data_IF_725373036412
#
_entry.id   IF_725373036412
#
_cell.length_a   1.000
_cell.length_b   1.000
_cell.length_c   1.000
_cell.angle_alpha   90.00
_cell.angle_beta   90.00
_cell.angle_gamma   90.00
#
_symmetry.space_group_name_H-M   'P 1'
#
loop_
_entity.id
_entity.type
_entity.pdbx_description
1 polymer ?
#
# COMPACT_ATOMS: atom_id res chain seq x y z
N UNK A 1 -10.25 13.18 6.36
CA UNK A 1 -9.14 12.51 5.76
C UNK A 1 -7.71 12.83 5.98
N UNK A 2 -6.94 12.46 6.74
CA UNK A 2 -5.34 12.92 6.80
C UNK A 2 -4.61 11.70 5.90
N UNK A 3 -3.53 12.31 5.55
CA UNK A 3 -2.63 11.55 4.63
C UNK A 3 -0.92 11.48 5.14
N UNK A 4 -0.59 10.48 5.52
CA UNK A 4 0.74 10.31 5.81
C UNK A 4 1.82 9.39 4.71
N UNK A 5 2.80 10.58 4.01
CA UNK A 5 3.61 9.45 3.06
C UNK A 5 4.85 9.47 3.79
N UNK A 6 5.51 8.07 3.93
CA UNK A 6 6.60 7.58 4.03
C UNK A 6 7.60 6.90 2.95
N UNK A 7 8.36 7.02 2.75
CA UNK A 7 9.66 6.37 1.97
C UNK A 7 10.71 5.74 2.63
N UNK A 8 10.66 4.83 2.01
CA UNK A 8 11.92 3.71 2.48
C UNK A 8 12.47 2.76 1.20
N UNK A 9 13.25 2.01 1.78
CA UNK A 9 14.28 1.25 1.27
C UNK A 9 14.12 -0.54 1.27
N UNK A 10 13.22 -1.12 2.28
CA UNK A 10 12.81 -2.03 2.19
C UNK A 10 10.91 -2.49 2.66
N UNK A 11 10.94 -3.07 1.28
CA UNK A 11 9.46 -3.53 1.27
C UNK A 11 9.05 -4.66 2.10
N UNK A 12 9.72 -5.98 2.57
CA UNK A 12 10.19 -6.22 3.95
C UNK A 12 9.21 -5.84 5.59
N UNK A 13 9.78 -4.67 5.62
CA UNK A 13 9.43 -4.45 6.44
C UNK A 13 8.19 -3.77 6.30
N UNK A 14 7.96 -2.67 5.50
CA UNK A 14 6.11 -2.06 5.22
C UNK A 14 5.42 -3.66 5.04
N UNK A 15 5.91 -4.97 4.27
CA UNK A 15 4.49 -5.56 4.16
C UNK A 15 4.57 -6.28 4.69
N UNK A 16 5.47 -6.46 5.95
CA UNK A 16 5.56 -6.98 7.54
C UNK A 16 4.33 -6.21 8.20
N UNK A 17 4.04 -4.78 8.26
CA UNK A 17 3.97 -4.14 8.70
C UNK A 17 2.17 -4.15 8.42
N UNK A 18 2.06 -4.21 7.44
CA UNK A 18 0.39 -4.16 6.74
C UNK A 18 0.06 -5.07 6.74
N UNK A 19 0.29 -6.21 6.39
CA UNK A 19 -0.24 -7.61 6.44
C UNK A 19 -0.16 -7.98 8.16
N UNK A 20 -0.14 -7.55 9.00
CA UNK A 20 0.04 -7.95 10.53
C UNK A 20 -1.32 -8.67 11.05
N UNK A 21 -1.18 -10.05 10.88
CA UNK A 21 -2.61 -10.47 11.65
C UNK A 21 -3.05 -10.19 13.10
N UNK A 22 -2.08 -9.40 13.43
CA UNK A 22 -2.73 -9.09 15.03
C UNK A 22 -3.65 -7.99 14.72
N UNK A 23 -3.40 -6.85 13.88
CA UNK A 23 -3.99 -5.94 13.56
C UNK A 23 -5.01 -6.08 12.91
N UNK A 24 -5.42 -7.72 12.71
CA UNK A 24 -7.04 -7.41 11.94
C UNK A 24 -7.28 -6.57 10.32
N UNK A 25 -6.50 -7.11 9.96
CA UNK A 25 -5.44 -5.81 8.38
C UNK A 25 -6.76 -7.02 7.47
N UNK A 26 -7.42 -6.22 6.17
CA UNK A 26 -7.95 -6.82 5.59
C UNK A 26 -7.28 -6.11 3.90
N UNK A 27 -6.81 -6.84 3.12
CA UNK A 27 -6.25 -6.31 1.69
C UNK A 27 -7.74 -6.45 1.33
N UNK A 28 -7.95 -4.68 0.31
CA UNK A 28 -8.94 -4.64 -0.23
C UNK A 28 -8.71 -4.53 -1.69
N UNK A 29 -7.44 -4.15 -2.28
CA UNK A 29 -6.93 -3.80 -4.02
C UNK A 29 -5.46 -4.74 -3.86
N UNK A 30 -5.27 -4.95 -4.98
CA UNK A 30 -3.72 -5.34 -5.11
C UNK A 30 -3.69 -5.00 -6.81
N UNK A 31 -2.41 -4.92 -7.18
CA UNK A 31 -2.30 -5.04 -9.09
C UNK A 31 -0.39 -5.85 -8.82
N UNK A 32 -0.47 -6.41 -9.97
CA UNK A 32 0.84 -6.88 -10.30
C UNK A 32 1.63 -7.82 -9.28
N UNK A 33 1.01 -8.01 -8.22
CA UNK A 33 1.37 -8.79 -6.84
C UNK A 33 0.89 -10.52 -7.21
N UNK A 34 1.83 -11.68 -6.55
CA UNK A 34 1.02 -12.84 -6.03
C UNK A 34 0.73 -13.16 -4.68
N UNK A 35 -0.74 -13.16 -4.14
CA UNK A 35 -0.72 -13.35 -2.58
C UNK A 35 -0.86 -14.80 -1.94
N UNK A 36 0.46 -15.71 -2.46
CA UNK A 36 0.64 -16.72 -1.92
C UNK A 36 0.80 -17.09 -0.54
N UNK A 37 1.92 -16.06 -0.40
CA UNK A 37 2.86 -16.36 1.05
C UNK A 37 3.32 -14.72 0.98
N UNK A 38 3.35 -14.06 2.65
CA UNK A 38 4.32 -12.90 2.99
C UNK A 38 5.22 -12.80 2.54
N UNK A 39 6.09 -14.06 2.26
CA UNK A 39 7.79 -14.11 0.93
C UNK A 39 7.78 -13.83 -0.11
N UNK A 40 6.13 -14.49 -0.67
CA UNK A 40 6.24 -14.48 -2.42
C UNK A 40 5.50 -12.95 -2.83
N UNK A 41 4.69 -12.19 -1.50
CA UNK A 41 4.46 -10.60 -2.04
C UNK A 41 5.84 -9.40 -2.02
N UNK A 42 7.10 -9.76 -0.76
CA UNK A 42 8.03 -9.31 -0.60
C UNK A 42 8.99 -9.42 -1.68
N UNK A 43 8.98 -11.17 -2.34
CA UNK A 43 10.03 -10.86 -3.53
C UNK A 43 9.42 -10.40 -4.50
N UNK A 44 8.37 -10.57 -4.84
CA UNK A 44 7.49 -9.82 -6.02
C UNK A 44 7.73 -8.50 -6.22
N UNK A 45 7.60 -7.54 -5.23
CA UNK A 45 7.97 -6.16 -4.46
C UNK A 45 9.58 -5.98 -4.77
N UNK A 46 10.22 -6.77 -4.48
CA UNK A 46 12.26 -7.14 -4.66
C UNK A 46 12.46 -7.10 -5.73
N UNK A 47 11.77 -8.16 -6.38
CA UNK A 47 12.20 -8.06 -7.86
C UNK A 47 11.86 -6.83 -8.90
N UNK A 48 10.70 -6.21 -8.86
CA UNK A 48 10.26 -5.44 -9.45
C UNK A 48 11.31 -3.82 -9.50
N UNK A 49 11.22 -3.79 -7.80
CA UNK A 49 11.89 -2.41 -7.65
C UNK A 49 13.59 -2.49 -8.43
N UNK A 50 14.12 -3.94 -8.20
CA UNK A 50 15.33 -4.12 -8.76
C UNK A 50 15.51 -4.08 -9.94
N UNK A 51 14.60 -4.02 -11.07
CA UNK A 51 14.44 -3.49 -12.30
C UNK A 51 14.75 -1.78 -12.68
N UNK A 52 14.66 -1.16 -11.99
CA UNK A 52 14.96 0.32 -11.86
C UNK A 52 15.93 0.40 -10.95
N UNK A 53 17.37 0.08 -11.03
CA UNK A 53 18.38 0.57 -10.77
C UNK A 53 18.92 2.08 -10.10
N UNK A 54 17.96 2.54 -10.72
CA UNK A 54 18.18 4.53 -10.42
C UNK A 54 17.31 5.04 -9.61
N UNK A 55 16.20 4.20 -8.77
CA UNK A 55 15.84 4.43 -7.69
C UNK A 55 16.48 4.26 -6.31
N UNK A 56 16.71 4.50 -5.54
CA UNK A 56 17.28 4.15 -4.63
C UNK A 56 16.54 3.89 -3.35
N UNK A 57 15.40 4.21 -3.17
CA UNK A 57 14.38 4.03 -2.39
C UNK A 57 13.33 3.98 -3.14
N UNK A 58 12.86 2.44 -3.17
CA UNK A 58 11.50 2.49 -3.73
C UNK A 58 10.27 2.12 -3.31
N UNK A 59 10.86 2.16 -2.53
CA UNK A 59 9.03 1.85 -1.56
C UNK A 59 8.30 3.22 -0.55
N UNK A 60 7.25 3.69 -1.38
CA UNK A 60 6.40 3.94 -0.98
C UNK A 60 5.12 3.67 -0.31
N UNK A 61 5.41 4.10 0.91
CA UNK A 61 4.02 3.72 2.40
C UNK A 61 3.23 5.41 2.49
N UNK A 62 2.19 5.12 2.16
CA UNK A 62 0.84 6.11 2.56
C UNK A 62 -0.27 5.41 3.68
N UNK A 63 -0.47 6.54 4.70
CA UNK A 63 -1.96 5.92 5.56
C UNK A 63 -2.63 6.86 5.01
N UNK A 64 -4.01 6.50 4.90
CA UNK A 64 -5.12 7.11 4.97
C UNK A 64 -5.62 7.10 5.71
N UNK A 65 -5.56 8.16 6.75
CA UNK A 65 -5.97 7.95 8.16
C UNK A 65 -7.68 8.71 7.74
N UNK A 66 -9.04 8.25 8.56
CA UNK A 66 -10.66 9.04 8.43
C UNK A 66 -10.73 8.79 10.00
N UNK A 67 -12.10 10.22 9.74
CA UNK A 67 -12.65 10.53 11.22
C UNK A 67 -13.40 8.72 11.43
N UNK A 68 -13.68 8.71 12.96
CA UNK A 68 -14.16 7.99 13.64
C UNK A 68 -15.39 8.09 12.97
N UNK A 69 -16.06 9.17 12.96
CA UNK A 69 -17.27 9.72 12.66
C UNK A 69 -18.01 9.69 11.42
N UNK A 70 -16.86 8.67 10.81
CA UNK A 70 -17.46 8.75 8.86
C UNK A 70 -17.46 7.01 8.97
N UNK A 71 -16.93 6.37 10.10
CA UNK A 71 -16.79 4.58 9.86
C UNK A 71 -18.48 4.22 9.55
N UNK A 72 -19.57 4.77 9.42
CA UNK A 72 -20.55 4.09 8.88
C UNK A 72 -21.11 3.99 7.20
N UNK A 73 -20.12 5.37 6.88
CA UNK A 73 -19.90 5.27 4.99
C UNK A 73 -18.32 4.73 4.92
N UNK A 74 -17.65 4.19 5.15
CA UNK A 74 -16.52 4.06 4.94
C UNK A 74 -16.56 2.25 4.39
N UNK A 75 -17.63 2.00 3.66
CA UNK A 75 -17.27 0.86 3.09
C UNK A 75 -15.98 0.43 2.53
N UNK A 76 -15.74 -1.02 1.83
CA UNK A 76 -14.49 -1.25 1.21
C UNK A 76 -14.48 -1.22 0.05
N UNK A 77 -15.51 -0.71 -0.75
CA UNK A 77 -15.55 -0.28 -1.88
C UNK A 77 -14.88 1.18 -2.13
N UNK A 78 -15.39 2.07 -1.26
CA UNK A 78 -15.49 3.59 -1.17
C UNK A 78 -13.94 3.68 -0.50
N UNK A 79 -13.32 2.61 0.06
CA UNK A 79 -11.92 2.98 0.95
C UNK A 79 -10.94 2.96 -0.43
N UNK A 80 -11.21 1.83 -1.32
CA UNK A 80 -10.34 1.84 -2.67
C UNK A 80 -10.75 2.70 -3.65
N UNK A 81 -11.98 3.16 -4.25
CA UNK A 81 -12.27 4.32 -4.61
C UNK A 81 -11.84 5.70 -4.75
N UNK A 82 -11.68 5.68 -2.88
CA UNK A 82 -10.88 7.01 -2.35
C UNK A 82 -9.05 6.92 -2.55
N UNK A 83 -8.66 5.91 -2.42
CA UNK A 83 -7.16 5.47 -2.35
C UNK A 83 -6.86 5.43 -3.43
N UNK A 84 -7.15 4.68 -4.86
CA UNK A 84 -6.65 5.28 -6.24
C UNK A 84 -7.46 6.86 -6.69
N UNK A 85 -8.14 7.12 -6.19
CA UNK A 85 -8.44 8.61 -6.57
C UNK A 85 -7.25 10.04 -5.77
N UNK A 86 -6.74 9.67 -4.49
CA UNK A 86 -5.92 10.21 -4.03
C UNK A 86 -4.48 9.73 -4.58
N UNK A 87 -4.12 8.45 -4.86
CA UNK A 87 -3.03 8.30 -6.01
C UNK A 87 -3.25 9.35 -6.76
N UNK A 88 -4.49 9.13 -7.97
CA UNK A 88 -4.63 9.55 -9.07
C UNK A 88 -4.19 11.22 -9.15
N UNK A 89 -4.59 12.08 -8.01
CA UNK A 89 -4.60 13.44 -7.79
C UNK A 89 -3.08 13.84 -7.05
N UNK A 90 -2.56 13.00 -6.48
CA UNK A 90 -1.40 12.82 -6.33
C UNK A 90 -0.29 12.83 -6.93
N UNK A 91 -0.62 12.61 -8.62
CA UNK A 91 0.80 12.11 -10.11
C UNK A 91 1.15 10.66 -9.67
N UNK A 92 0.21 10.15 -8.67
CA UNK A 92 1.19 8.56 -8.41
C UNK A 92 -0.01 7.71 -9.52
N UNK A 93 0.62 7.77 -10.77
CA UNK A 93 0.49 6.48 -11.67
C UNK A 93 1.51 5.54 -11.55
N UNK A 94 1.24 4.67 -12.52
CA UNK A 94 2.18 3.92 -13.43
C UNK A 94 2.86 2.99 -12.33
N UNK A 95 2.19 2.95 -11.10
CA UNK A 95 2.79 1.96 -10.47
C UNK A 95 2.59 0.51 -9.82
#
# INVERSE_FOLDING_TARGET
MMAKITKGSSFKGVVKYVIDEKKKTQILDMDGLRLKSLSSVIDGFVTQAGMNGRVSKPVGHISLDFSAQDKEKLTNEIMVRITRDYMKRMGITDT
#
